data_IF_857740698420
#
_entry.id   IF_857740698420
#
_cell.length_a   1.000
_cell.length_b   1.000
_cell.length_c   1.000
_cell.angle_alpha   90.00
_cell.angle_beta   90.00
_cell.angle_gamma   90.00
#
_symmetry.space_group_name_H-M   'P 1'
#
loop_
_entity.id
_entity.type
_entity.pdbx_description
1 polymer ?
#
# COMPACT_ATOMS: atom_id res chain seq x y z
N UNK A 1 -25.37 -5.76 -4.80
CA UNK A 1 -24.06 -5.61 -4.57
C UNK A 1 -23.95 -4.48 -3.30
N UNK A 2 -23.63 -4.61 -1.88
CA UNK A 2 -23.14 -3.99 -1.10
C UNK A 2 -22.84 -2.39 -1.88
N UNK A 3 -22.98 -1.39 -1.25
CA UNK A 3 -22.51 0.26 -1.41
C UNK A 3 -21.18 0.21 -1.39
N UNK A 4 -20.21 -0.18 -0.03
CA UNK A 4 -18.92 -0.73 -0.13
C UNK A 4 -18.62 -0.94 -1.49
N UNK A 5 -18.95 -2.34 -1.94
CA UNK A 5 -18.32 -3.01 -3.08
C UNK A 5 -18.53 -2.01 -4.26
N UNK A 6 -19.50 -1.07 -4.22
CA UNK A 6 -19.61 -0.48 -5.33
C UNK A 6 -18.07 0.97 -4.77
N UNK A 7 -18.07 1.52 -3.86
CA UNK A 7 -17.11 2.28 -3.73
C UNK A 7 -15.42 1.70 -3.96
N UNK A 8 -15.49 0.22 -3.36
CA UNK A 8 -14.34 -0.42 -3.37
C UNK A 8 -13.75 -0.23 -5.08
N UNK A 9 -15.41 -1.19 -6.07
CA UNK A 9 -14.92 -0.94 -7.25
C UNK A 9 -13.96 0.52 -8.07
N UNK A 10 -15.17 1.58 -7.69
CA UNK A 10 -15.08 2.86 -8.43
C UNK A 10 -13.01 3.42 -7.75
N UNK A 11 -12.80 2.68 -6.49
CA UNK A 11 -11.76 3.14 -6.32
C UNK A 11 -10.22 2.35 -7.02
N UNK A 12 -11.13 1.37 -7.33
CA UNK A 12 -9.73 0.11 -7.98
C UNK A 12 -10.08 0.58 -9.11
N UNK A 13 -10.91 0.91 -9.82
CA UNK A 13 -10.77 1.19 -11.52
C UNK A 13 -9.88 2.29 -11.55
N UNK A 14 -9.57 3.26 -10.79
CA UNK A 14 -8.82 4.13 -10.61
C UNK A 14 -7.13 3.88 -10.70
N UNK A 15 -6.86 2.61 -9.91
CA UNK A 15 -5.67 2.06 -9.82
C UNK A 15 -5.11 1.07 -10.41
N UNK A 16 -3.45 1.44 -10.79
CA UNK A 16 -2.95 0.03 -11.56
C UNK A 16 -2.34 -1.01 -10.37
N UNK A 17 -3.37 -1.54 -10.02
CA UNK A 17 -2.73 -3.20 -9.33
C UNK A 17 -2.24 -3.23 -9.57
N UNK A 18 -1.27 -4.02 -8.64
CA UNK A 18 -0.15 -5.12 -8.43
C UNK A 18 -0.98 -6.36 -8.02
N UNK A 19 -0.32 -7.60 -8.79
CA UNK A 19 -0.18 -9.10 -8.17
C UNK A 19 0.62 -8.96 -6.99
N UNK A 20 0.80 -9.96 -6.57
CA UNK A 20 1.79 -10.07 -5.74
C UNK A 20 3.30 -10.59 -6.34
N UNK A 21 3.24 -11.57 -7.53
CA UNK A 21 4.49 -11.32 -7.89
C UNK A 21 5.20 -10.12 -8.77
N UNK A 22 4.35 -9.01 -8.96
CA UNK A 22 4.92 -7.99 -9.83
C UNK A 22 5.68 -6.63 -8.57
N UNK A 23 5.30 -7.00 -7.51
CA UNK A 23 5.84 -6.19 -5.85
C UNK A 23 7.32 -6.42 -6.27
N UNK A 24 8.55 -7.57 -6.13
CA UNK A 24 9.53 -7.20 -6.60
C UNK A 24 10.27 -6.07 -6.96
N UNK A 25 9.36 -6.43 -8.81
CA UNK A 25 10.00 -5.62 -9.79
C UNK A 25 9.51 -4.12 -9.36
N UNK A 26 8.61 -3.67 -8.75
CA UNK A 26 8.14 -2.38 -8.38
C UNK A 26 9.13 -1.95 -6.81
N UNK A 27 9.73 -2.49 -5.94
CA UNK A 27 10.24 -2.22 -5.05
C UNK A 27 11.83 -2.13 -5.98
N UNK A 28 11.84 -2.83 -6.90
CA UNK A 28 13.31 -2.57 -7.43
C UNK A 28 13.22 -1.34 -8.72
N UNK A 29 12.26 -0.42 -9.03
CA UNK A 29 12.32 0.50 -9.66
C UNK A 29 12.19 1.78 -8.78
N UNK A 30 12.17 1.22 -7.28
CA UNK A 30 11.86 2.49 -6.58
C UNK A 30 10.86 2.53 -5.76
N UNK A 31 9.44 1.50 -5.72
CA UNK A 31 8.52 1.87 -4.90
C UNK A 31 8.51 1.79 -3.81
N UNK A 32 8.20 2.27 -2.99
CA UNK A 32 7.51 2.11 -1.55
C UNK A 32 6.48 1.48 -1.02
N UNK A 33 6.77 0.38 -0.11
CA UNK A 33 6.11 -0.46 0.22
C UNK A 33 4.98 0.27 1.73
N UNK A 34 4.28 0.49 1.94
CA UNK A 34 3.41 0.79 3.34
C UNK A 34 2.55 -0.36 3.30
N UNK A 35 2.90 -0.62 4.60
CA UNK A 35 1.67 -1.20 5.56
C UNK A 35 1.21 -0.65 6.02
N UNK A 36 -0.27 -0.82 6.06
CA UNK A 36 -1.52 0.14 6.96
C UNK A 36 -2.09 -0.83 7.67
N UNK A 37 -1.79 -2.33 8.34
CA UNK A 37 -2.51 -2.95 8.73
C UNK A 37 -2.15 -2.73 10.08
N UNK A 38 -3.16 -2.63 11.48
CA UNK A 38 -3.17 -2.44 12.67
C UNK A 38 -2.06 -3.51 12.72
N UNK A 39 -1.63 -2.80 14.31
CA UNK A 39 -0.62 -3.55 14.81
C UNK A 39 -0.76 -4.72 15.61
N UNK A 40 -2.29 -5.09 15.70
CA UNK A 40 -2.76 -6.50 16.29
C UNK A 40 -2.99 -7.61 15.09
N UNK A 41 -3.29 -7.19 13.48
CA UNK A 41 -3.09 -7.77 12.68
C UNK A 41 -1.37 -8.63 11.94
N UNK A 42 -0.98 -7.40 11.90
CA UNK A 42 0.82 -7.19 12.41
C UNK A 42 1.35 -8.66 12.87
N UNK A 43 1.07 -8.80 14.22
CA UNK A 43 1.38 -9.63 15.15
C UNK A 43 0.73 -10.54 15.20
N UNK A 44 -0.44 -11.04 14.69
CA UNK A 44 -1.17 -12.35 13.92
C UNK A 44 -0.65 -12.87 12.90
N UNK A 45 -0.84 -12.13 11.53
CA UNK A 45 -0.16 -12.62 10.40
C UNK A 45 1.87 -12.46 10.05
N UNK A 46 2.01 -12.03 10.90
CA UNK A 46 3.92 -11.84 10.65
C UNK A 46 3.86 -10.04 10.08
N UNK A 47 5.03 -10.14 10.47
CA UNK A 47 5.66 -8.34 10.17
C UNK A 47 6.11 -8.47 8.69
N UNK A 48 5.87 -7.88 7.96
CA UNK A 48 6.95 -7.94 6.44
C UNK A 48 8.38 -7.64 6.88
N UNK A 49 9.19 -8.76 6.14
CA UNK A 49 10.45 -9.06 6.09
C UNK A 49 11.18 -7.72 6.38
N UNK A 50 12.58 -7.23 6.64
CA UNK A 50 13.36 -6.03 6.65
C UNK A 50 13.61 -5.96 4.99
N UNK A 51 13.81 -6.70 4.49
CA UNK A 51 14.58 -6.89 3.02
C UNK A 51 13.74 -5.99 2.47
N UNK A 52 12.07 -6.00 2.57
CA UNK A 52 11.80 -4.94 1.43
C UNK A 52 11.37 -3.97 2.38
N UNK A 53 11.76 -3.46 3.48
CA UNK A 53 11.76 -1.86 4.13
C UNK A 53 10.73 -1.40 3.44
N UNK A 54 9.39 -2.21 3.87
CA UNK A 54 7.86 -1.97 4.19
C UNK A 54 8.21 -0.30 5.13
N UNK A 55 7.80 0.53 5.17
CA UNK A 55 7.07 1.58 6.08
C UNK A 55 5.90 1.64 6.72
N UNK A 56 6.21 1.15 8.34
CA UNK A 56 4.32 0.82 8.75
C UNK A 56 4.07 2.27 9.06
N UNK A 57 2.80 2.27 8.46
CA UNK A 57 2.02 3.80 8.86
C UNK A 57 0.81 3.46 8.92
N UNK A 58 0.18 3.98 10.27
CA UNK A 58 -1.31 3.61 10.56
C UNK A 58 -2.38 4.35 9.40
N UNK A 59 -3.62 3.76 9.15
CA UNK A 59 -4.51 4.33 7.55
C UNK A 59 -4.97 5.85 8.37
N UNK A 60 -5.11 6.03 9.46
CA UNK A 60 -5.22 7.49 10.20
C UNK A 60 -4.81 8.42 9.73
N UNK A 61 -3.35 8.34 9.53
CA UNK A 61 -2.36 9.07 9.62
C UNK A 61 -1.56 9.31 8.17
N UNK A 62 -2.05 8.20 7.13
CA UNK A 62 -1.23 7.86 5.67
C UNK A 62 -1.46 9.31 4.96
N UNK A 63 -2.63 9.93 4.50
CA UNK A 63 -2.66 10.61 3.97
C UNK A 63 -1.45 12.17 4.44
N UNK A 64 -1.15 12.74 5.34
CA UNK A 64 -0.36 13.08 6.06
C UNK A 64 1.07 12.79 5.97
N UNK A 65 1.29 11.71 5.98
CA UNK A 65 2.64 11.26 5.93
C UNK A 65 3.37 10.67 4.78
N UNK A 66 2.52 10.48 3.36
CA UNK A 66 2.67 10.53 2.51
C UNK A 66 2.37 11.77 1.29
N UNK A 67 1.99 12.87 2.02
CA UNK A 67 1.76 14.23 1.41
C UNK A 67 3.24 15.19 1.28
N UNK A 68 3.87 15.29 0.27
CA UNK A 68 4.58 16.02 0.30
C UNK A 68 5.10 17.65 1.08
N UNK A 69 3.56 18.41 0.81
CA UNK A 69 3.08 19.31 1.38
C UNK A 69 2.97 19.52 2.79
N UNK A 70 2.88 18.06 3.76
CA UNK A 70 2.40 18.17 4.80
C UNK A 70 3.55 18.45 5.82
N UNK A 71 3.46 18.81 7.20
CA UNK A 71 4.17 19.28 8.16
C UNK A 71 4.83 18.04 8.62
N UNK A 72 3.63 16.93 8.30
CA UNK A 72 3.82 15.56 9.10
C UNK A 72 4.33 14.66 7.84
N UNK A 73 4.96 14.81 7.25
CA UNK A 73 5.45 13.95 5.86
C UNK A 73 6.76 13.31 6.33
N UNK A 74 6.36 12.25 5.33
CA UNK A 74 7.92 11.14 6.06
C UNK A 74 8.81 11.80 5.19
N UNK A 75 10.22 11.36 4.86
CA UNK A 75 11.16 12.00 4.87
C UNK A 75 11.17 11.44 3.27
N UNK A 76 10.89 10.16 2.85
CA UNK A 76 10.55 9.87 1.83
C UNK A 76 9.83 10.41 0.91
N UNK A 77 8.18 11.24 1.21
CA UNK A 77 7.39 11.79 0.93
C UNK A 77 8.18 13.23 -0.16
N UNK A 78 8.92 13.28 -1.11
CA UNK A 78 9.74 13.81 -1.78
C UNK A 78 8.78 14.64 -2.86
N UNK A 79 7.99 13.82 -3.57
CA UNK A 79 7.23 14.49 -4.82
C UNK A 79 5.98 13.59 -5.05
N UNK A 80 5.09 14.16 -5.82
CA UNK A 80 3.73 13.62 -6.20
C UNK A 80 3.96 12.40 -6.88
N UNK A 81 5.58 12.24 -7.39
CA UNK A 81 6.11 11.10 -8.37
C UNK A 81 6.57 10.07 -7.93
N UNK A 82 6.45 9.74 -6.40
CA UNK A 82 6.38 8.49 -5.35
C UNK A 82 5.65 7.68 -5.75
N UNK A 83 5.82 6.18 -5.88
CA UNK A 83 5.00 4.94 -6.30
C UNK A 83 4.50 4.67 -4.51
N UNK A 84 3.90 5.01 -3.98
CA UNK A 84 3.42 4.60 -3.13
C UNK A 84 2.21 2.92 -3.33
N UNK A 85 2.71 1.67 -2.67
CA UNK A 85 1.58 0.48 -2.83
C UNK A 85 1.69 0.12 -1.43
N UNK A 86 0.40 0.55 -1.18
CA UNK A 86 -0.16 -0.19 -0.27
C UNK A 86 -0.75 -1.58 0.25
N UNK A 87 -0.24 -1.61 1.33
CA UNK A 87 -0.35 -3.25 2.11
C UNK A 87 -1.33 -3.24 3.19
N UNK A 88 -2.18 -3.71 2.97
CA UNK A 88 -3.29 -4.57 4.10
C UNK A 88 -3.31 -5.98 3.89
N UNK A 89 -3.87 -6.44 4.58
CA UNK A 89 -4.20 -8.01 5.05
C UNK A 89 -4.85 -8.74 3.74
N UNK A 90 -5.66 -8.40 2.58
CA UNK A 90 -6.50 -8.83 1.48
C UNK A 90 -6.75 -8.01 0.64
N UNK A 91 -6.23 -6.92 1.04
CA UNK A 91 -6.15 -6.06 -0.47
C UNK A 91 -7.51 -5.29 -0.40
N UNK A 92 -8.18 -4.77 0.59
CA UNK A 92 -9.60 -4.19 0.65
C UNK A 92 -9.47 -2.72 0.86
N UNK A 93 -8.95 -2.86 2.19
CA UNK A 93 -8.70 -1.21 2.44
C UNK A 93 -7.91 -0.69 1.92
N UNK A 94 -6.99 -1.72 1.28
CA UNK A 94 -5.34 -0.48 0.82
C UNK A 94 -6.15 -0.16 -0.17
N UNK A 95 -7.00 -0.52 -1.25
CA UNK A 95 -7.65 0.08 -2.60
C UNK A 95 -8.38 1.53 -2.01
N UNK A 96 -9.22 1.90 -1.04
CA UNK A 96 -9.47 3.04 -0.48
C UNK A 96 -8.30 3.84 -0.13
N UNK A 97 -7.23 3.49 0.02
CA UNK A 97 -6.18 4.07 0.91
C UNK A 97 -5.75 4.25 0.11
N UNK A 98 -4.96 3.67 -1.03
CA UNK A 98 -4.65 4.09 -1.93
C UNK A 98 -5.13 5.09 -3.52
N UNK A 99 -6.92 5.00 -3.54
CA UNK A 99 -7.49 6.03 -3.95
C UNK A 99 -7.67 7.48 -3.17
N UNK A 100 -7.34 7.02 -2.28
CA UNK A 100 -7.31 8.73 -1.18
C UNK A 100 -6.10 9.72 -1.57
N UNK A 101 -4.87 8.47 -1.64
CA UNK A 101 -3.60 9.14 -1.74
C UNK A 101 -3.78 9.89 -3.26
N UNK A 102 -4.09 9.49 -4.02
CA UNK A 102 -4.26 9.82 -5.81
C UNK A 102 -5.43 11.11 -5.58
N UNK A 103 -6.34 11.35 -4.35
CA UNK A 103 -6.89 12.73 -4.22
C UNK A 103 -6.40 13.19 -4.17
N UNK A 104 -5.20 13.32 -3.24
CA UNK A 104 -4.22 14.30 -3.49
C UNK A 104 -3.07 14.54 -4.37
N UNK A 105 -3.44 14.13 -5.03
CA UNK A 105 -2.44 14.24 -6.72
C UNK A 105 -1.39 13.31 -6.64
N UNK A 106 -1.28 12.02 -5.39
CA UNK A 106 -0.64 11.37 -5.54
C UNK A 106 -0.93 10.56 -6.72
N UNK A 107 -0.49 10.43 -8.02
CA UNK A 107 -0.66 9.67 -8.94
C UNK A 107 -0.47 8.47 -9.23
N UNK A 108 0.46 8.27 -8.64
CA UNK A 108 1.10 6.82 -8.83
C UNK A 108 1.04 6.04 -7.61
N UNK A 109 0.05 6.41 -6.40
CA UNK A 109 -0.24 5.35 -5.77
C UNK A 109 -1.47 4.30 -5.79
N UNK A 110 -0.79 3.22 -5.55
CA UNK A 110 -1.20 1.78 -6.06
C UNK A 110 -1.50 0.60 -4.73
N UNK A 111 -2.09 -0.61 -4.87
CA UNK A 111 -1.93 -1.52 -4.14
C UNK A 111 -1.70 -2.74 -4.57
N UNK A 112 -1.81 -4.06 -3.57
CA UNK A 112 -1.81 -5.05 -4.26
C UNK A 112 -2.68 -5.90 -4.19
N UNK A 113 -3.03 -6.65 -5.02
CA UNK A 113 -3.95 -7.79 -5.33
C UNK A 113 -3.95 -9.23 -4.09
N UNK A 114 -4.64 -8.90 -3.43
CA UNK A 114 -5.01 -10.05 -2.35
C UNK A 114 -3.79 -9.52 -0.98
N UNK A 115 -2.99 -8.50 -1.21
CA UNK A 115 -2.32 -8.21 -0.07
C UNK A 115 -1.39 -9.32 0.75
N UNK A 116 -1.15 -8.64 1.60
CA UNK A 116 -0.42 -9.68 2.63
C UNK A 116 -0.20 -10.87 2.36
N UNK A 117 -1.36 -11.56 2.33
CA UNK A 117 -1.83 -13.01 2.38
C UNK A 117 -1.35 -13.50 0.83
N UNK A 118 -1.75 -12.87 0.05
CA UNK A 118 -0.88 -12.98 -1.55
C UNK A 118 0.68 -12.98 -1.60
N UNK A 119 1.29 -11.96 -0.51
CA UNK A 119 2.44 -11.99 -0.88
C UNK A 119 2.91 -13.35 -0.41
N UNK A 120 2.74 -13.93 1.12
CA UNK A 120 3.10 -15.21 1.64
C UNK A 120 2.69 -15.94 0.55
N UNK A 121 1.95 -16.50 -0.18
CA UNK A 121 1.57 -17.33 -1.00
C UNK A 121 2.33 -17.23 -2.24
N UNK A 122 2.97 -16.46 -2.50
CA UNK A 122 3.71 -16.22 -3.87
C UNK A 122 4.75 -16.18 -3.58
N UNK A 123 5.28 -16.25 -1.96
CA UNK A 123 6.63 -16.90 -1.61
C UNK A 123 7.80 -15.27 -1.55
N UNK A 124 7.04 -14.23 -1.55
CA UNK A 124 7.50 -13.05 -1.63
C UNK A 124 8.09 -12.78 -0.62
N UNK A 125 7.60 -12.72 0.36
CA UNK A 125 8.56 -12.91 1.69
C UNK A 125 9.25 -13.30 1.98
N UNK A 126 9.20 -14.91 1.57
CA UNK A 126 10.67 -15.76 1.80
C UNK A 126 11.65 -15.05 0.96
N UNK A 127 11.71 -14.73 0.21
CA UNK A 127 12.62 -14.81 -1.41
C UNK A 127 13.87 -13.86 -1.02
N UNK A 128 13.27 -12.42 -0.21
CA UNK A 128 14.04 -11.51 -0.11
C UNK A 128 15.64 -11.42 1.18
#
# INVERSE_FOLDING_TARGET
MSRIDQVLGSARARLRRLTADEVPAALDRGALLVDIRPQAQRTREGEVPDALKALVIERNVLEWRCDPTSDARLPQAVSDDVEWVILCSEGYTSSLAAAALQDLGLHRATDIIGGYHALAAAGVLAGR
#
